data_IF_983252347910
#
_entry.id   IF_983252347910
#
_cell.length_a   1.000
_cell.length_b   1.000
_cell.length_c   1.000
_cell.angle_alpha   90.00
_cell.angle_beta   90.00
_cell.angle_gamma   90.00
#
_symmetry.space_group_name_H-M   'P 1'
#
loop_
_entity.id
_entity.type
_entity.pdbx_description
1 polymer ?
#
# COMPACT_ATOMS: atom_id res chain seq x y z
N UNK A 1 48.53 48.93 -45.81
CA UNK A 1 47.72 47.23 -44.95
C UNK A 1 48.21 47.43 -43.34
N UNK A 2 47.75 46.85 -42.66
CA UNK A 2 47.71 46.21 -41.44
C UNK A 2 46.55 46.52 -40.32
N UNK A 3 46.14 45.32 -40.70
CA UNK A 3 44.59 45.36 -40.03
C UNK A 3 45.34 44.57 -38.62
N UNK A 4 45.12 44.70 -37.08
CA UNK A 4 45.56 44.18 -36.53
C UNK A 4 44.89 43.75 -35.81
N UNK A 5 44.71 41.85 -35.66
CA UNK A 5 43.68 41.15 -35.54
C UNK A 5 43.84 41.06 -34.04
N UNK A 6 43.27 41.40 -32.80
CA UNK A 6 43.05 41.42 -31.59
C UNK A 6 42.51 39.50 -31.69
N UNK A 7 43.53 38.74 -31.62
CA UNK A 7 43.47 37.48 -31.22
C UNK A 7 43.08 36.97 -29.61
N UNK A 8 41.95 36.93 -29.35
CA UNK A 8 41.98 36.59 -27.76
C UNK A 8 41.38 35.02 -27.66
N UNK A 9 42.55 34.45 -27.58
CA UNK A 9 42.44 32.97 -27.35
C UNK A 9 41.83 32.96 -25.76
N UNK A 10 41.95 33.32 -24.47
CA UNK A 10 41.59 33.35 -23.40
C UNK A 10 40.35 32.78 -23.15
N UNK A 11 38.85 33.00 -24.28
CA UNK A 11 37.96 32.64 -23.70
C UNK A 11 37.29 31.08 -23.87
N UNK A 12 37.90 30.76 -24.50
CA UNK A 12 37.32 28.90 -24.91
C UNK A 12 37.45 28.26 -23.71
N UNK A 13 39.24 28.05 -22.86
CA UNK A 13 39.32 27.36 -22.22
C UNK A 13 37.95 27.36 -20.79
N UNK A 14 38.00 28.87 -20.15
CA UNK A 14 37.28 28.64 -19.23
C UNK A 14 35.61 28.42 -19.34
N UNK A 15 35.09 28.93 -20.58
CA UNK A 15 33.40 28.40 -20.98
C UNK A 15 33.34 27.09 -21.24
N UNK A 16 34.60 25.91 -21.52
CA UNK A 16 34.60 24.74 -21.78
C UNK A 16 34.84 23.94 -20.25
N UNK A 17 35.33 24.51 -19.40
CA UNK A 17 35.04 24.23 -17.72
C UNK A 17 34.15 24.54 -17.49
N UNK A 18 33.69 25.92 -17.48
CA UNK A 18 31.85 25.56 -17.30
C UNK A 18 30.74 24.85 -17.48
N UNK A 19 31.07 24.50 -19.15
CA UNK A 19 30.15 23.80 -19.39
C UNK A 19 30.32 22.05 -19.17
N UNK A 20 31.58 21.70 -18.61
CA UNK A 20 31.92 21.04 -18.45
C UNK A 20 31.02 19.86 -16.88
N UNK A 21 31.47 21.41 -15.55
CA UNK A 21 30.97 21.61 -14.85
C UNK A 21 29.31 21.23 -14.56
N UNK A 22 28.50 21.84 -15.56
CA UNK A 22 27.33 21.81 -15.69
C UNK A 22 26.52 20.46 -15.86
N UNK A 23 27.57 19.90 -17.36
CA UNK A 23 27.26 18.79 -17.66
C UNK A 23 27.54 17.00 -16.74
N UNK A 24 28.49 17.60 -15.56
CA UNK A 24 28.67 16.41 -15.33
C UNK A 24 27.59 17.05 -13.65
N UNK A 25 26.69 18.08 -13.41
CA UNK A 25 25.91 18.38 -12.07
C UNK A 25 24.97 17.14 -12.37
N UNK A 26 24.49 16.14 -12.68
CA UNK A 26 23.73 15.28 -12.46
C UNK A 26 23.24 15.27 -10.68
N UNK A 27 22.64 15.82 -10.74
CA UNK A 27 21.77 15.32 -9.13
C UNK A 27 21.57 14.04 -9.23
N UNK A 28 22.28 12.75 -9.17
CA UNK A 28 21.35 11.68 -8.37
C UNK A 28 21.04 11.67 -7.38
N UNK A 29 19.51 11.70 -7.61
CA UNK A 29 18.29 11.31 -7.09
C UNK A 29 18.49 10.38 -6.38
N UNK A 30 18.56 10.21 -5.13
CA UNK A 30 18.95 9.06 -3.86
C UNK A 30 17.70 7.98 -4.95
N UNK A 31 17.94 6.88 -5.44
CA UNK A 31 16.94 5.52 -5.79
C UNK A 31 15.81 5.95 -4.44
N UNK A 32 14.87 6.06 -5.03
CA UNK A 32 13.45 5.71 -4.51
C UNK A 32 13.49 4.67 -3.83
N UNK A 33 13.52 4.47 -2.60
CA UNK A 33 13.46 3.07 -1.79
C UNK A 33 12.24 2.37 -2.38
N UNK A 34 12.41 1.30 -2.67
CA UNK A 34 10.82 0.53 -2.42
C UNK A 34 9.56 0.87 -1.62
N UNK A 35 8.43 0.77 -1.91
CA UNK A 35 7.25 1.34 -0.45
C UNK A 35 8.06 0.64 0.56
N UNK A 36 8.25 0.94 1.65
CA UNK A 36 8.13 0.10 2.99
C UNK A 36 6.35 -0.27 3.01
N UNK A 37 6.50 -1.51 2.99
CA UNK A 37 4.86 -2.18 3.39
C UNK A 37 4.92 -2.04 5.35
N UNK A 38 4.55 -0.23 5.64
CA UNK A 38 4.02 -0.22 6.90
C UNK A 38 2.87 -0.70 7.55
N UNK A 39 1.99 -1.18 6.75
CA UNK A 39 1.45 -1.97 7.67
C UNK A 39 1.25 -3.24 7.50
N UNK A 40 1.00 -3.66 8.84
CA UNK A 40 1.19 -5.12 9.40
C UNK A 40 -0.19 -5.94 8.60
N UNK A 41 0.32 -7.17 8.34
CA UNK A 41 -0.91 -7.77 7.56
C UNK A 41 -1.85 -8.56 8.52
N UNK A 42 -3.11 -8.31 7.79
CA UNK A 42 -4.18 -8.52 8.70
C UNK A 42 -4.33 -10.03 9.04
N UNK A 43 -4.52 -10.55 10.42
CA UNK A 43 -4.46 -11.87 10.79
C UNK A 43 -5.84 -13.08 9.72
N UNK A 44 -4.84 -14.21 8.90
CA UNK A 44 -5.74 -14.60 8.21
C UNK A 44 -7.35 -15.01 8.60
N UNK A 45 -6.92 -15.60 9.98
CA UNK A 45 -8.21 -15.81 10.69
C UNK A 45 -9.61 -14.56 10.54
N UNK A 46 -9.31 -13.54 10.36
CA UNK A 46 -9.95 -12.58 10.82
C UNK A 46 -11.00 -12.11 9.27
N UNK A 47 -9.82 -12.68 8.42
CA UNK A 47 -10.69 -12.53 6.77
C UNK A 47 -10.99 -13.92 6.14
N UNK A 48 -10.94 -15.09 7.18
CA UNK A 48 -11.44 -16.43 6.67
C UNK A 48 -12.93 -16.15 6.11
N UNK A 49 -13.24 -17.06 5.42
CA UNK A 49 -14.51 -17.37 5.03
C UNK A 49 -15.14 -17.67 6.50
N UNK A 50 -16.68 -17.49 6.99
CA UNK A 50 -17.44 -17.99 7.78
C UNK A 50 -18.05 -19.17 7.22
N UNK A 51 -17.48 -20.12 7.96
CA UNK A 51 -18.69 -21.34 7.83
C UNK A 51 -19.86 -20.87 7.79
N UNK A 52 -20.80 -21.49 6.57
CA UNK A 52 -22.25 -21.34 6.65
C UNK A 52 -22.93 -22.54 6.85
N UNK A 53 -23.87 -23.10 7.45
CA UNK A 53 -24.50 -23.99 7.36
C UNK A 53 -25.59 -24.33 6.29
N UNK A 54 -25.41 -25.50 5.58
CA UNK A 54 -26.20 -26.15 4.58
C UNK A 54 -27.26 -25.93 4.29
N UNK A 55 -28.71 -25.04 3.48
CA UNK A 55 -29.95 -25.59 3.70
C UNK A 55 -30.66 -26.73 4.31
N UNK A 56 -31.77 -27.11 4.93
CA UNK A 56 -31.91 -27.99 5.18
C UNK A 56 -32.76 -29.07 4.02
N UNK A 57 -32.78 -30.55 3.82
CA UNK A 57 -33.14 -31.10 3.36
C UNK A 57 -35.08 -30.90 2.85
N UNK A 58 -35.19 -30.78 1.56
CA UNK A 58 -36.53 -30.86 1.38
C UNK A 58 -37.35 -32.19 1.23
N UNK A 59 -38.41 -31.85 2.17
CA UNK A 59 -39.60 -30.55 2.21
C UNK A 59 -38.96 -30.47 3.66
N UNK A 60 -39.17 -29.09 3.59
CA UNK A 60 -38.56 -28.38 5.00
C UNK A 60 -39.53 -28.43 6.17
N UNK A 61 -39.30 -29.23 7.36
CA UNK A 61 -40.45 -28.87 8.26
C UNK A 61 -39.93 -27.63 9.53
N UNK A 62 -40.89 -27.58 10.15
CA UNK A 62 -40.62 -26.21 11.15
C UNK A 62 -40.03 -26.09 12.22
N UNK A 63 -39.42 -27.63 12.58
CA UNK A 63 -38.51 -27.99 13.27
C UNK A 63 -36.89 -27.85 12.55
N UNK A 64 -36.80 -28.37 11.55
CA UNK A 64 -35.72 -28.53 10.57
C UNK A 64 -35.11 -26.91 9.94
N UNK A 65 -36.07 -26.24 9.95
CA UNK A 65 -35.98 -24.26 10.44
C UNK A 65 -35.65 -23.80 11.24
N UNK A 66 -36.10 -24.16 12.36
CA UNK A 66 -35.45 -23.44 13.95
C UNK A 66 -34.08 -23.66 14.01
N UNK A 67 -33.47 -24.79 13.87
CA UNK A 67 -32.23 -25.43 14.31
C UNK A 67 -31.36 -25.15 12.70
N UNK A 68 -31.95 -24.65 11.63
CA UNK A 68 -30.49 -24.15 10.71
C UNK A 68 -31.29 -22.76 10.81
N UNK A 69 -32.03 -22.34 11.21
CA UNK A 69 -31.69 -20.75 11.44
C UNK A 69 -30.88 -20.30 12.81
N UNK A 70 -30.68 -21.00 13.67
CA UNK A 70 -30.16 -20.97 14.74
C UNK A 70 -28.11 -20.94 14.52
N UNK A 71 -28.08 -22.43 13.90
CA UNK A 71 -26.65 -22.43 13.29
C UNK A 71 -26.39 -21.20 11.91
N UNK A 72 -27.19 -20.40 11.33
CA UNK A 72 -26.50 -18.97 10.35
C UNK A 72 -26.79 -18.14 11.60
N UNK A 73 -27.49 -17.76 12.52
CA UNK A 73 -27.07 -16.70 13.66
C UNK A 73 -25.75 -16.81 13.79
N UNK A 74 -25.06 -18.23 14.38
CA UNK A 74 -24.17 -18.50 15.07
C UNK A 74 -22.93 -18.67 13.64
N UNK A 75 -23.39 -18.56 12.75
CA UNK A 75 -22.02 -17.66 11.35
C UNK A 75 -22.19 -16.51 11.35
N UNK A 76 -23.47 -15.75 11.63
CA UNK A 76 -23.13 -14.14 11.88
C UNK A 76 -22.60 -13.49 13.14
N UNK A 77 -22.70 -14.18 14.03
CA UNK A 77 -21.96 -14.19 15.18
C UNK A 77 -20.40 -13.88 14.92
N UNK A 78 -20.16 -15.26 14.33
CA UNK A 78 -18.94 -15.33 14.09
C UNK A 78 -18.19 -14.41 13.23
N UNK A 79 -18.34 -13.65 12.29
CA UNK A 79 -18.32 -13.16 10.79
C UNK A 79 -18.57 -11.54 11.88
N UNK A 80 -19.14 -11.36 12.81
CA UNK A 80 -19.52 -10.27 13.78
C UNK A 80 -18.72 -9.72 14.24
N UNK A 81 -17.76 -10.80 15.13
CA UNK A 81 -16.81 -10.78 16.11
C UNK A 81 -15.40 -10.66 14.95
N UNK A 82 -15.42 -11.42 13.84
CA UNK A 82 -14.08 -11.19 12.53
C UNK A 82 -14.21 -9.60 12.47
N UNK A 83 -15.39 -8.77 11.98
CA UNK A 83 -15.39 -7.93 11.47
C UNK A 83 -15.16 -6.80 12.84
N UNK A 84 -15.20 -6.62 14.29
CA UNK A 84 -14.95 -6.28 15.33
C UNK A 84 -13.63 -6.13 15.46
N UNK A 85 -12.73 -7.27 15.46
CA UNK A 85 -11.34 -7.66 15.20
C UNK A 85 -10.81 -7.20 14.32
N UNK A 86 -11.39 -6.95 13.36
CA UNK A 86 -10.77 -6.08 11.91
C UNK A 86 -10.65 -4.18 12.35
N UNK A 87 -11.83 -4.17 13.14
CA UNK A 87 -11.89 -2.51 13.17
C UNK A 87 -10.98 -2.14 14.80
N UNK A 88 -10.36 -3.13 15.24
CA UNK A 88 -10.22 -2.65 16.60
C UNK A 88 -8.74 -2.63 16.11
N UNK A 89 -7.95 -3.69 15.22
CA UNK A 89 -6.58 -3.72 14.83
C UNK A 89 -6.16 -2.03 14.25
N UNK A 90 -7.52 -2.06 13.27
CA UNK A 90 -7.62 -0.42 12.72
C UNK A 90 -7.45 0.86 13.70
N UNK A 91 -8.43 0.56 14.72
CA UNK A 91 -8.27 1.65 15.94
C UNK A 91 -6.35 1.62 15.97
N UNK A 92 -5.94 0.73 16.80
CA UNK A 92 -4.71 0.83 17.13
C UNK A 92 -3.61 1.14 15.92
N UNK A 93 -3.85 0.47 15.04
CA UNK A 93 -3.09 1.41 13.90
C UNK A 93 -3.03 3.06 13.69
N UNK A 94 -4.66 3.73 13.79
CA UNK A 94 -4.81 5.16 13.89
C UNK A 94 -4.33 5.20 15.24
N UNK A 95 -4.07 4.71 16.48
CA UNK A 95 -3.41 5.35 17.51
C UNK A 95 -1.93 5.76 17.56
N UNK A 96 -1.62 4.48 16.96
CA UNK A 96 0.25 4.25 16.74
C UNK A 96 0.27 5.60 15.82
N UNK A 97 -0.24 6.18 15.33
CA UNK A 97 -0.19 7.16 14.02
C UNK A 97 0.32 6.30 12.41
N UNK A 98 -0.21 5.62 12.38
CA UNK A 98 0.41 4.80 11.44
C UNK A 98 -1.31 4.76 10.35
N UNK A 99 -1.26 5.73 9.50
CA UNK A 99 -2.45 6.10 8.09
C UNK A 99 -1.63 5.46 6.93
#
# INVERSE_FOLDING_TARGET
MKTSKLHWPVTTAPLLLCLLLVLTACTGEPRKSAPQIIQEPLPESLTARTDVPPPPTRPMTWGGLAVWTDSLLDALDTCNADKAGIRELELRRIARGRK
#
